data_IF_437395626287
#
_entry.id   IF_437395626287
#
_cell.length_a   1.000
_cell.length_b   1.000
_cell.length_c   1.000
_cell.angle_alpha   90.00
_cell.angle_beta   90.00
_cell.angle_gamma   90.00
#
_symmetry.space_group_name_H-M   'P 1'
#
loop_
_entity.id
_entity.type
_entity.pdbx_description
1 polymer ?
#
# COMPACT_ATOMS: atom_id res chain seq x y z
N UNK A 1 -9.36 13.63 13.28
CA UNK A 1 -8.51 13.60 14.35
C UNK A 1 -7.58 12.37 13.75
N UNK A 2 -7.58 10.95 12.92
CA UNK A 2 -6.80 10.10 13.00
C UNK A 2 -5.13 10.25 12.03
N UNK A 3 -5.54 11.31 11.17
CA UNK A 3 -4.69 12.16 10.63
C UNK A 3 -3.52 12.83 11.36
N UNK A 4 -4.09 13.12 12.88
CA UNK A 4 -2.82 14.48 13.24
C UNK A 4 -2.21 13.41 13.87
N UNK A 5 -1.88 12.26 13.90
CA UNK A 5 -1.28 10.61 14.56
C UNK A 5 -0.82 10.22 13.92
N UNK A 6 -0.89 10.85 12.87
CA UNK A 6 0.28 9.78 11.54
C UNK A 6 1.86 9.82 11.59
N UNK A 7 2.66 8.94 11.88
CA UNK A 7 3.74 9.40 11.58
C UNK A 7 4.30 9.88 10.77
N UNK A 8 5.42 10.54 10.79
CA UNK A 8 6.17 11.19 8.99
C UNK A 8 7.87 10.96 9.74
N UNK A 9 8.15 10.34 8.54
CA UNK A 9 9.86 10.26 8.47
C UNK A 9 10.20 12.27 7.64
N UNK A 10 10.85 12.80 8.47
CA UNK A 10 11.60 14.02 8.14
C UNK A 10 12.79 13.61 7.12
N UNK A 11 12.88 14.01 5.93
CA UNK A 11 13.85 13.35 4.71
C UNK A 11 14.75 14.29 4.78
N UNK A 12 14.65 15.68 3.77
CA UNK A 12 15.67 16.33 3.26
C UNK A 12 14.57 18.10 3.06
N UNK A 13 15.48 18.99 3.36
CA UNK A 13 15.20 20.41 2.52
C UNK A 13 15.48 20.36 1.24
N UNK A 14 14.01 21.30 0.33
CA UNK A 14 13.80 21.02 -0.83
C UNK A 14 13.88 23.06 -1.33
N UNK A 15 14.62 23.04 -2.08
CA UNK A 15 14.47 24.67 -2.29
C UNK A 15 13.51 24.84 -3.27
N UNK A 16 12.74 26.17 -3.11
CA UNK A 16 11.94 26.19 -4.10
C UNK A 16 12.55 26.72 -5.25
N UNK A 17 13.40 26.67 -5.87
CA UNK A 17 14.11 26.52 -7.45
C UNK A 17 13.93 25.33 -7.84
N UNK A 18 13.75 23.99 -7.03
CA UNK A 18 13.88 22.70 -7.33
C UNK A 18 12.47 21.95 -7.31
N UNK A 19 11.63 23.03 -6.98
CA UNK A 19 10.26 22.86 -7.19
C UNK A 19 9.72 23.92 -8.06
N UNK A 20 8.61 23.24 -8.93
CA UNK A 20 7.56 23.74 -10.35
C UNK A 20 5.78 23.19 -9.77
N UNK A 21 5.53 24.12 -9.95
CA UNK A 21 4.07 24.47 -10.12
C UNK A 21 3.44 23.63 -11.38
N UNK A 22 2.99 22.33 -11.77
CA UNK A 22 2.45 22.28 -12.30
C UNK A 22 0.58 22.44 -12.76
N UNK A 23 -0.10 22.72 -13.56
CA UNK A 23 -1.59 22.24 -13.83
C UNK A 23 -1.80 21.32 -13.43
N UNK A 24 -3.31 21.34 -12.97
CA UNK A 24 -4.43 19.96 -12.76
C UNK A 24 -5.07 19.75 -14.26
N UNK A 25 -4.71 18.07 -14.13
CA UNK A 25 -5.47 17.59 -15.65
C UNK A 25 -6.75 17.52 -15.02
N UNK A 26 -7.44 18.93 -16.35
CA UNK A 26 -9.04 18.79 -15.91
C UNK A 26 -9.98 18.13 -17.49
N UNK A 27 -10.80 17.75 -17.24
CA UNK A 27 -11.42 17.09 -18.25
C UNK A 27 -12.84 17.58 -18.37
N UNK A 28 -13.67 18.34 -18.89
CA UNK A 28 -15.27 18.46 -18.78
C UNK A 28 -15.98 17.29 -20.01
N UNK A 29 -16.79 16.68 -19.64
CA UNK A 29 -17.99 15.96 -19.90
C UNK A 29 -19.26 16.41 -19.23
N UNK A 30 -20.40 16.17 -20.63
CA UNK A 30 -21.45 16.79 -19.97
C UNK A 30 -21.79 17.80 -19.13
N UNK A 31 -21.00 19.05 -19.51
CA UNK A 31 -20.87 19.88 -18.69
C UNK A 31 -20.70 19.91 -17.25
N UNK A 32 -19.68 18.83 -16.82
CA UNK A 32 -19.26 18.49 -15.12
C UNK A 32 -17.46 18.20 -15.36
N UNK A 33 -16.77 19.37 -14.70
CA UNK A 33 -15.69 19.36 -14.86
C UNK A 33 -14.79 18.43 -13.69
N UNK A 34 -14.20 17.53 -14.42
CA UNK A 34 -13.49 16.26 -13.79
C UNK A 34 -11.69 16.40 -13.13
N UNK A 35 -11.27 16.48 -12.34
CA UNK A 35 -10.30 17.14 -12.17
C UNK A 35 -9.86 15.70 -11.23
N UNK A 36 -8.94 15.19 -12.35
CA UNK A 36 -7.96 13.39 -12.70
C UNK A 36 -6.99 13.49 -11.83
N UNK A 37 -6.27 14.61 -11.65
CA UNK A 37 -5.02 14.29 -10.82
C UNK A 37 -4.91 15.62 -9.42
N UNK A 38 -6.28 15.43 -8.75
CA UNK A 38 -5.97 15.99 -7.45
C UNK A 38 -5.48 15.63 -6.66
N UNK A 39 -4.59 16.33 -6.23
CA UNK A 39 -3.68 15.05 -4.74
C UNK A 39 -2.13 14.63 -5.30
N UNK A 40 -2.24 14.85 -6.51
CA UNK A 40 -1.29 13.92 -7.41
C UNK A 40 0.07 14.76 -7.96
N UNK A 41 1.56 14.56 -7.63
CA UNK A 41 2.25 15.45 -8.20
C UNK A 41 3.26 14.46 -8.97
N UNK A 42 4.50 15.07 -9.11
CA UNK A 42 5.90 14.32 -9.77
C UNK A 42 6.69 14.32 -8.54
N UNK A 43 7.81 13.48 -8.43
CA UNK A 43 9.09 13.52 -8.34
C UNK A 43 10.15 12.84 -8.93
N UNK A 44 10.99 13.71 -9.26
CA UNK A 44 12.17 13.06 -10.38
C UNK A 44 12.55 11.44 -9.93
N UNK A 45 13.02 11.09 -10.65
CA UNK A 45 13.57 9.50 -10.39
C UNK A 45 14.96 9.59 -9.18
N UNK A 46 15.82 10.35 -9.91
CA UNK A 46 17.11 11.26 -9.20
C UNK A 46 17.09 11.67 -7.46
N UNK A 47 15.87 12.36 -7.30
CA UNK A 47 15.18 12.56 -6.21
C UNK A 47 14.67 11.77 -5.18
N UNK A 48 14.07 10.77 -5.84
CA UNK A 48 12.65 9.93 -5.32
C UNK A 48 14.04 8.39 -4.77
N UNK A 49 14.87 8.27 -5.23
CA UNK A 49 15.87 7.91 -5.12
C UNK A 49 16.63 7.75 -3.49
N UNK A 50 16.92 9.41 -3.80
CA UNK A 50 17.52 9.76 -2.44
C UNK A 50 16.73 10.00 -1.00
N UNK A 51 15.49 10.27 -1.42
CA UNK A 51 14.46 9.94 -0.15
C UNK A 51 14.15 8.71 -0.23
N UNK A 52 14.12 7.84 -0.78
CA UNK A 52 13.78 6.43 -0.54
C UNK A 52 15.27 6.12 0.78
N UNK A 53 16.43 6.51 0.19
CA UNK A 53 17.44 6.02 1.13
C UNK A 53 17.21 6.77 2.57
N UNK A 54 17.05 8.13 2.42
CA UNK A 54 16.65 8.50 4.00
C UNK A 54 15.14 7.94 4.69
N UNK A 55 14.13 7.11 3.68
CA UNK A 55 13.51 6.67 4.31
C UNK A 55 13.87 5.12 4.97
N UNK A 56 15.25 4.91 4.81
CA UNK A 56 15.50 3.60 4.78
C UNK A 56 15.60 2.27 4.00
N UNK A 57 14.59 2.60 2.65
CA UNK A 57 14.07 1.83 2.11
C UNK A 57 15.40 1.22 0.86
N UNK A 58 15.78 0.03 0.47
CA UNK A 58 16.85 -0.70 -0.17
C UNK A 58 16.27 -0.49 -2.05
N UNK A 59 15.55 -0.19 -2.22
CA UNK A 59 14.59 0.27 -3.19
C UNK A 59 13.70 1.99 -3.44
N UNK A 60 13.93 1.97 -5.00
CA UNK A 60 12.97 3.72 -5.08
C UNK A 60 11.43 3.41 -5.15
N UNK A 61 10.68 3.52 -4.29
CA UNK A 61 9.43 3.26 -4.54
C UNK A 61 8.48 3.99 -5.53
N UNK A 62 7.31 3.79 -6.42
CA UNK A 62 6.92 4.13 -7.47
C UNK A 62 6.23 5.62 -7.20
N UNK A 63 5.69 5.38 -5.95
CA UNK A 63 5.28 6.94 -5.31
C UNK A 63 5.44 6.98 -3.74
N UNK A 64 5.48 8.08 -2.94
CA UNK A 64 5.61 8.63 -1.79
C UNK A 64 4.45 9.71 -1.46
N UNK A 65 3.74 9.44 -0.44
CA UNK A 65 2.84 10.09 0.28
C UNK A 65 3.58 11.31 1.14
N UNK A 66 3.35 12.24 0.98
CA UNK A 66 4.54 13.58 1.04
C UNK A 66 3.31 14.44 1.99
N UNK A 67 4.12 15.30 2.58
CA UNK A 67 3.81 16.73 3.35
C UNK A 67 5.21 17.93 2.84
N UNK A 68 5.23 18.83 2.02
CA UNK A 68 6.41 19.85 2.01
C UNK A 68 5.24 21.39 1.85
N UNK A 69 5.88 22.06 2.71
CA UNK A 69 5.33 23.62 2.40
C UNK A 69 4.05 23.93 2.76
N UNK A 70 3.25 22.92 3.24
CA UNK A 70 1.32 23.29 3.55
C UNK A 70 0.64 22.28 2.08
N UNK A 71 2.11 21.80 1.11
CA UNK A 71 1.07 20.40 0.56
C UNK A 71 1.08 19.76 0.74
N UNK A 72 0.12 18.49 0.51
CA UNK A 72 -0.42 17.32 0.95
C UNK A 72 -0.89 16.34 -0.31
N UNK A 73 -0.10 15.42 -0.31
CA UNK A 73 -0.77 14.41 -1.24
C UNK A 73 0.57 13.29 -1.77
N UNK A 74 0.08 13.06 -2.66
CA UNK A 74 1.40 12.18 -3.45
C UNK A 74 2.00 12.28 -4.32
N UNK A 75 3.07 12.21 -4.81
CA UNK A 75 4.16 12.21 -5.46
C UNK A 75 4.53 10.50 -6.23
N UNK A 76 4.07 10.63 -7.62
CA UNK A 76 4.71 9.32 -8.78
C UNK A 76 6.42 10.32 -8.95
N UNK A 77 7.20 8.93 -9.13
CA UNK A 77 8.14 8.67 -9.91
C UNK A 77 7.82 9.32 -11.10
N UNK A 78 8.63 10.47 -11.65
CA UNK A 78 8.68 10.12 -13.35
C UNK A 78 10.11 10.50 -13.57
N UNK A 79 10.47 9.63 -14.31
CA UNK A 79 11.71 9.59 -14.93
C UNK A 79 11.92 11.29 -16.11
N UNK A 80 11.03 11.73 -16.58
CA UNK A 80 11.26 12.72 -17.21
C UNK A 80 10.84 13.78 -16.45
N UNK A 81 11.08 14.07 -15.51
CA UNK A 81 10.90 15.47 -14.56
C UNK A 81 12.17 15.74 -14.43
N UNK A 82 12.10 17.12 -14.72
CA UNK A 82 13.99 17.75 -14.46
C UNK A 82 13.99 18.59 -13.02
N UNK A 83 13.02 18.85 -12.60
CA UNK A 83 13.19 19.40 -11.26
C UNK A 83 12.17 18.00 -9.74
N UNK A 84 13.22 18.37 -8.63
CA UNK A 84 13.22 17.79 -7.37
C UNK A 84 10.90 16.95 -7.49
N UNK A 85 10.76 18.33 -7.40
CA UNK A 85 9.67 17.59 -7.02
C UNK A 85 8.57 18.33 -7.87
N UNK A 86 7.47 18.44 -8.31
CA UNK A 86 6.73 18.85 -9.68
C UNK A 86 4.89 18.92 -8.84
N UNK A 87 4.73 19.95 -8.05
CA UNK A 87 3.62 19.90 -7.47
C UNK A 87 1.79 20.73 -8.07
N UNK A 88 1.14 20.66 -7.39
CA UNK A 88 0.35 20.81 -8.39
C UNK A 88 -1.24 21.89 -7.12
N UNK A 89 -1.25 22.59 -7.84
CA UNK A 89 -2.34 23.42 -6.41
C UNK A 89 -3.70 22.91 -5.97
N UNK A 90 -4.08 21.75 -6.22
CA UNK A 90 -4.91 20.98 -6.05
C UNK A 90 -4.87 20.67 -4.51
N UNK A 91 -2.93 19.69 -4.18
CA UNK A 91 -2.26 19.32 -2.85
C UNK A 91 -2.03 20.60 -2.13
N UNK A 92 -2.41 21.78 -2.74
CA UNK A 92 -2.08 22.84 -1.36
C UNK A 92 -3.04 23.10 -0.99
N UNK A 93 -2.65 23.20 0.74
CA UNK A 93 -3.99 23.28 2.00
C UNK A 93 -3.79 24.42 2.91
N UNK A 94 -2.34 25.04 2.93
CA UNK A 94 -2.40 26.52 3.35
C UNK A 94 -0.91 26.88 2.96
N UNK A 95 -0.81 27.58 2.73
CA UNK A 95 0.33 29.04 2.50
C UNK A 95 1.54 28.21 3.81
N UNK A 96 2.63 27.82 4.03
CA UNK A 96 3.66 27.83 4.40
C UNK A 96 5.15 27.97 4.12
N UNK A 97 6.60 28.40 4.36
CA UNK A 97 7.72 28.51 3.99
C UNK A 97 8.44 27.36 4.63
N UNK A 98 8.09 26.64 5.03
CA UNK A 98 8.35 25.04 5.85
C UNK A 98 8.94 24.56 4.49
N UNK A 99 10.34 24.17 4.49
CA UNK A 99 11.22 23.44 3.05
C UNK A 99 11.69 22.38 3.43
N UNK A 100 11.38 21.20 3.99
CA UNK A 100 11.43 20.14 4.66
C UNK A 100 9.95 19.83 3.86
N UNK A 101 10.75 17.92 3.49
CA UNK A 101 9.92 17.72 2.81
C UNK A 101 10.00 16.06 3.94
N UNK A 102 8.24 15.93 4.13
CA UNK A 102 8.51 14.98 4.97
C UNK A 102 7.40 13.62 4.23
N UNK A 103 7.84 12.74 4.69
CA UNK A 103 7.03 11.17 4.15
C UNK A 103 6.50 10.93 4.78
N UNK A 104 5.03 10.42 4.97
CA UNK A 104 4.09 9.71 5.75
C UNK A 104 3.66 8.25 5.13
N UNK A 105 3.92 7.65 4.00
CA UNK A 105 3.84 6.37 3.04
C UNK A 105 4.75 6.23 1.82
N UNK A 106 5.08 5.48 1.44
CA UNK A 106 5.47 5.07 -0.18
C UNK A 106 4.84 4.30 -0.66
N UNK A 107 4.92 3.69 -1.62
CA UNK A 107 3.95 2.75 -2.65
C UNK A 107 4.80 1.45 -2.04
N UNK A 108 4.29 -0.06 -1.78
CA UNK A 108 5.06 -0.71 -1.61
C UNK A 108 3.98 -2.14 -2.23
N UNK A 109 4.41 -3.47 -2.36
CA UNK A 109 3.72 -4.52 -2.72
C UNK A 109 3.05 -5.05 -2.08
N UNK A 110 1.67 -4.88 -2.17
CA UNK A 110 0.52 -5.11 -0.87
C UNK A 110 0.17 -6.56 -1.91
N UNK A 111 -0.53 -7.54 -0.83
CA UNK A 111 -1.16 -8.72 -1.85
C UNK A 111 -2.37 -8.45 -2.20
N UNK A 112 -2.82 -9.04 -2.70
CA UNK A 112 -4.08 -9.09 -3.60
C UNK A 112 -4.85 -10.09 -2.99
N UNK A 113 -6.44 -9.06 -2.69
CA UNK A 113 -7.17 -9.57 -1.99
C UNK A 113 -8.43 -9.71 -2.73
N UNK A 114 -9.42 -10.61 -3.23
CA UNK A 114 -10.73 -10.43 -3.39
C UNK A 114 -11.59 -9.96 -2.55
N UNK A 115 -12.49 -9.10 -2.97
CA UNK A 115 -14.14 -8.83 -1.58
C UNK A 115 -15.25 -9.47 -2.07
N UNK A 116 -16.29 -8.91 -1.56
CA UNK A 116 -17.22 -9.17 -1.95
C UNK A 116 -17.85 -8.52 -3.35
N UNK A 117 -17.11 -7.27 -3.45
CA UNK A 117 -18.10 -6.21 -4.61
C UNK A 117 -17.19 -7.24 -5.73
N UNK A 118 -16.36 -7.34 -5.74
CA UNK A 118 -15.11 -7.61 -6.89
C UNK A 118 -15.61 -9.31 -7.19
N UNK A 119 -15.68 -10.12 -6.66
CA UNK A 119 -16.62 -11.36 -6.64
C UNK A 119 -17.97 -11.01 -7.05
N UNK A 120 -18.98 -10.48 -6.88
CA UNK A 120 -20.13 -10.07 -7.40
C UNK A 120 -20.12 -9.78 -9.09
N UNK A 121 -19.08 -9.08 -9.09
CA UNK A 121 -18.47 -8.29 -10.26
C UNK A 121 -18.27 -9.25 -11.29
N UNK A 122 -16.83 -10.50 -10.99
CA UNK A 122 -16.99 -10.98 -11.85
C UNK A 122 -17.52 -11.97 -12.26
N UNK A 123 -18.80 -12.52 -11.25
CA UNK A 123 -19.24 -13.43 -11.24
C UNK A 123 -20.36 -12.67 -12.37
N UNK A 124 -21.01 -11.61 -12.26
CA UNK A 124 -21.87 -11.09 -13.31
C UNK A 124 -21.08 -11.13 -14.69
N UNK A 125 -19.71 -10.95 -14.84
CA UNK A 125 -18.61 -10.64 -16.11
C UNK A 125 -18.93 -12.56 -16.43
N UNK A 126 -19.25 -13.47 -15.97
CA UNK A 126 -19.23 -14.97 -16.02
C UNK A 126 -18.13 -15.48 -15.80
N UNK A 127 -17.29 -15.34 -14.82
CA UNK A 127 -16.66 -15.98 -14.26
C UNK A 127 -17.51 -16.85 -12.95
N UNK A 128 -17.17 -18.55 -13.16
CA UNK A 128 -17.73 -19.39 -12.44
C UNK A 128 -17.30 -19.02 -10.95
N UNK A 129 -18.89 -19.49 -10.19
CA UNK A 129 -18.70 -19.08 -8.66
C UNK A 129 -18.01 -20.49 -7.78
N UNK A 130 -18.01 -21.92 -8.72
CA UNK A 130 -16.92 -22.52 -8.01
C UNK A 130 -15.47 -22.38 -8.15
N UNK A 131 -14.93 -21.33 -9.17
CA UNK A 131 -13.59 -20.89 -8.72
C UNK A 131 -13.63 -20.17 -7.53
N UNK A 132 -14.16 -19.29 -6.74
CA UNK A 132 -14.24 -18.42 -5.82
C UNK A 132 -14.22 -19.72 -4.55
N UNK A 133 -15.62 -20.37 -4.93
CA UNK A 133 -15.53 -21.84 -3.65
C UNK A 133 -13.95 -22.82 -3.44
N UNK A 134 -13.06 -22.91 -4.35
CA UNK A 134 -12.18 -23.42 -4.71
C UNK A 134 -11.62 -22.78 -4.06
N UNK A 135 -11.15 -21.01 -4.12
CA UNK A 135 -10.22 -20.18 -3.72
C UNK A 135 -10.10 -20.27 -2.43
N UNK A 136 -11.16 -20.10 -2.10
CA UNK A 136 -11.76 -20.06 -0.87
C UNK A 136 -11.81 -21.53 0.14
N UNK A 137 -11.95 -22.30 -0.42
CA UNK A 137 -11.94 -23.64 0.45
C UNK A 137 -10.19 -23.83 0.74
N UNK A 138 -9.64 -23.60 -0.36
CA UNK A 138 -7.88 -23.78 0.06
C UNK A 138 -7.36 -22.69 1.09
N UNK A 139 -8.03 -21.17 0.60
CA UNK A 139 -7.90 -20.80 2.01
C UNK A 139 -8.36 -21.47 3.58
N UNK A 140 -8.93 -21.77 3.37
CA UNK A 140 -9.36 -22.64 4.69
C UNK A 140 -8.63 -23.42 5.57
N UNK A 141 -8.46 -24.16 4.15
CA UNK A 141 -7.52 -25.43 4.88
C UNK A 141 -6.03 -25.12 5.20
N UNK A 142 -5.37 -23.95 4.61
CA UNK A 142 -4.32 -23.32 4.66
C UNK A 142 -4.07 -22.60 6.21
N UNK A 143 -5.44 -22.30 6.63
CA UNK A 143 -5.58 -21.26 7.63
C UNK A 143 -5.76 -22.68 9.03
N UNK A 144 -6.64 -23.48 8.58
CA UNK A 144 -6.83 -25.17 9.84
C UNK A 144 -5.23 -25.64 9.33
N UNK A 145 -4.42 -25.63 9.13
CA UNK A 145 -2.86 -26.12 9.29
C UNK A 145 -2.44 -25.13 9.59
N UNK A 146 -2.05 -23.82 9.92
CA UNK A 146 -1.01 -22.65 10.45
C UNK A 146 -1.15 -23.03 11.70
N UNK A 147 -2.42 -23.51 12.70
CA UNK A 147 -1.86 -23.77 13.85
C UNK A 147 -1.14 -25.12 15.09
N UNK A 148 -0.95 -26.04 13.33
CA UNK A 148 -0.63 -27.12 14.26
C UNK A 148 0.86 -27.37 13.60
N UNK A 149 0.98 -26.84 11.65
CA UNK A 149 2.26 -27.07 10.88
C UNK A 149 2.84 -25.86 10.53
N UNK A 150 3.93 -25.83 10.56
CA UNK A 150 5.23 -24.67 11.03
C UNK A 150 4.97 -24.37 9.31
N UNK A 151 5.14 -24.90 8.65
CA UNK A 151 5.16 -24.19 7.13
C UNK A 151 4.40 -23.84 6.69
N UNK A 152 2.60 -24.18 7.19
CA UNK A 152 2.09 -23.45 6.76
C UNK A 152 1.70 -22.47 7.35
N UNK A 153 2.29 -22.15 8.71
CA UNK A 153 2.34 -20.83 9.59
C UNK A 153 2.77 -19.93 9.25
N UNK A 154 4.35 -20.42 8.29
CA UNK A 154 5.56 -19.28 7.78
C UNK A 154 4.84 -19.08 6.31
N UNK A 155 3.91 -19.67 5.81
CA UNK A 155 3.28 -19.27 4.44
C UNK A 155 2.17 -17.84 4.28
N UNK A 156 1.76 -18.62 5.40
CA UNK A 156 0.01 -17.63 6.20
C UNK A 156 1.21 -16.21 6.48
N UNK A 157 2.01 -16.33 7.38
CA UNK A 157 2.63 -14.93 7.78
C UNK A 157 3.49 -14.37 6.92
N UNK A 158 3.88 -14.88 5.61
CA UNK A 158 4.30 -13.86 4.86
C UNK A 158 3.75 -13.31 3.66
N UNK A 159 2.18 -13.86 3.61
CA UNK A 159 0.96 -13.23 3.30
C UNK A 159 0.42 -12.04 3.49
N UNK A 160 0.63 -12.28 4.47
CA UNK A 160 0.58 -11.26 6.17
C UNK A 160 1.58 -9.89 5.76
N UNK A 161 1.27 -8.92 4.90
CA UNK A 161 2.23 -7.81 4.93
C UNK A 161 2.50 -7.18 6.69
N UNK A 162 3.69 -7.15 6.69
CA UNK A 162 3.94 -5.80 7.58
C UNK A 162 4.12 -5.40 9.27
N UNK A 163 3.84 -6.26 10.19
CA UNK A 163 4.34 -5.80 11.62
C UNK A 163 5.95 -6.54 12.20
N UNK A 164 6.09 -5.77 13.13
CA UNK A 164 7.29 -5.65 13.90
C UNK A 164 7.37 -7.08 14.39
N UNK A 165 5.97 -7.58 14.88
CA UNK A 165 5.35 -8.59 15.76
C UNK A 165 5.25 -9.81 14.50
N UNK A 166 4.86 -9.75 13.56
CA UNK A 166 5.15 -10.89 12.47
C UNK A 166 6.74 -11.48 12.11
N UNK A 167 7.95 -10.39 12.41
CA UNK A 167 8.96 -10.80 11.95
C UNK A 167 9.43 -11.93 12.94
N UNK A 168 9.18 -11.43 14.54
CA UNK A 168 9.42 -12.05 15.88
C UNK A 168 8.66 -13.66 15.27
N UNK A 169 7.58 -13.62 15.23
CA UNK A 169 6.75 -15.35 14.85
C UNK A 169 7.48 -15.91 13.63
N UNK A 170 7.97 -15.20 12.78
CA UNK A 170 8.96 -15.85 11.42
C UNK A 170 9.85 -16.36 11.84
N UNK A 171 10.76 -15.22 12.49
CA UNK A 171 12.47 -15.85 13.36
C UNK A 171 11.77 -17.09 14.13
N UNK A 172 10.96 -17.13 15.09
CA UNK A 172 10.56 -18.25 15.92
C UNK A 172 10.45 -19.68 15.43
N UNK A 173 9.63 -19.42 14.40
CA UNK A 173 9.27 -20.96 13.26
C UNK A 173 9.88 -20.88 12.92
N UNK A 174 11.49 -20.25 12.24
CA UNK A 174 12.43 -20.78 10.92
C UNK A 174 13.89 -21.07 12.39
N UNK A 175 13.41 -20.76 13.53
CA UNK A 175 14.43 -21.10 14.79
C UNK A 175 14.10 -22.42 15.58
N UNK A 176 12.80 -23.31 14.72
CA UNK A 176 12.38 -24.86 15.11
C UNK A 176 11.78 -25.00 16.08
N UNK A 177 10.55 -23.63 16.33
CA UNK A 177 9.41 -23.40 16.85
C UNK A 177 8.56 -23.89 16.57
N UNK A 178 7.83 -25.18 17.16
CA UNK A 178 6.02 -25.22 17.01
C UNK A 178 5.05 -24.88 16.96
N UNK A 179 4.29 -24.27 16.04
CA UNK A 179 3.02 -23.60 16.63
C UNK A 179 1.80 -23.92 17.97
N UNK A 180 2.25 -24.76 18.32
CA UNK A 180 1.37 -25.96 19.38
C UNK A 180 1.97 -25.93 20.41
N UNK A 181 3.18 -25.66 20.61
CA UNK A 181 4.10 -26.28 21.85
C UNK A 181 4.31 -24.85 22.74
N UNK A 182 4.92 -23.84 21.67
CA UNK A 182 5.39 -22.68 22.26
C UNK A 182 4.32 -22.06 22.47
N UNK A 183 4.08 -21.41 23.94
CA UNK A 183 2.96 -20.42 24.18
C UNK A 183 2.35 -19.45 23.76
N UNK A 184 3.28 -18.52 23.51
CA UNK A 184 3.24 -16.81 22.10
C UNK A 184 2.89 -17.02 21.25
N UNK A 185 3.73 -17.81 20.81
CA UNK A 185 3.61 -18.24 19.20
C UNK A 185 2.31 -18.77 19.24
N UNK A 186 1.44 -20.22 19.64
CA UNK A 186 0.28 -20.60 19.31
C UNK A 186 -0.37 -19.24 20.23
N UNK A 187 -0.59 -18.60 20.89
CA UNK A 187 -1.34 -17.53 21.11
C UNK A 187 -1.19 -16.40 20.12
N UNK A 188 -0.65 -15.75 19.85
CA UNK A 188 -0.23 -15.13 18.54
C UNK A 188 -0.75 -15.58 17.19
N UNK A 189 -0.63 -17.10 16.93
CA UNK A 189 -1.26 -17.42 16.13
C UNK A 189 -2.71 -17.69 15.51
N UNK A 190 -3.29 -18.24 16.81
CA UNK A 190 -4.27 -17.90 16.80
C UNK A 190 -5.26 -16.49 16.74
N UNK A 191 -4.90 -15.35 17.26
CA UNK A 191 -5.49 -14.21 17.22
C UNK A 191 -5.10 -13.73 15.90
N UNK A 192 -3.89 -14.41 15.04
CA UNK A 192 -3.79 -14.43 13.40
C UNK A 192 -5.07 -14.85 12.40
N UNK A 193 -5.53 -16.56 13.11
CA UNK A 193 -6.22 -17.10 12.76
C UNK A 193 -7.99 -16.28 12.64
N UNK A 194 -7.97 -15.90 13.60
CA UNK A 194 -9.57 -15.87 14.33
C UNK A 194 -9.44 -14.01 13.59
N UNK A 195 -8.40 -13.58 12.84
CA UNK A 195 -8.70 -12.09 12.66
C UNK A 195 -8.91 -12.76 10.90
N UNK A 196 -8.24 -13.29 10.79
CA UNK A 196 -8.13 -13.74 9.07
C UNK A 196 -9.38 -14.76 8.62
N UNK A 197 -9.71 -15.65 9.76
CA UNK A 197 -11.28 -15.99 9.65
C UNK A 197 -13.02 -15.16 9.69
N UNK A 198 -12.52 -13.97 10.27
CA UNK A 198 -13.32 -13.25 10.56
C UNK A 198 -13.20 -12.32 9.49
N UNK A 199 -12.55 -11.70 8.93
CA UNK A 199 -12.26 -11.35 7.11
C UNK A 199 -12.72 -11.94 5.87
N UNK A 200 -12.83 -13.33 6.10
CA UNK A 200 -13.03 -14.30 4.90
C UNK A 200 -14.75 -14.36 5.39
N UNK A 201 -14.99 -14.56 6.66
CA UNK A 201 -16.49 -14.75 6.63
C UNK A 201 -17.47 -13.39 6.52
N UNK A 202 -16.75 -12.01 6.92
CA UNK A 202 -17.46 -11.12 6.70
C UNK A 202 -17.15 -10.34 5.82
N UNK A 203 -16.12 -9.80 5.23
CA UNK A 203 -15.56 -9.41 3.59
C UNK A 203 -15.41 -10.02 1.90
N UNK A 204 -15.54 -11.30 2.81
CA UNK A 204 -15.37 -12.60 1.76
C UNK A 204 -13.32 -11.84 1.10
N UNK A 205 -13.13 -11.72 1.69
CA UNK A 205 -11.17 -11.63 1.57
C UNK A 205 -10.27 -12.52 1.30
N UNK A 206 -10.59 -13.37 0.32
CA UNK A 206 -9.86 -14.22 -0.57
C UNK A 206 -8.45 -13.72 -1.00
N UNK A 207 -7.36 -14.03 -0.29
CA UNK A 207 -6.09 -14.22 -1.17
C UNK A 207 -5.88 -14.39 -2.37
N UNK A 208 -5.19 -13.47 -3.23
CA UNK A 208 -4.68 -14.21 -4.64
C UNK A 208 -3.40 -14.25 -4.84
N UNK A 209 -2.87 -15.53 -5.11
CA UNK A 209 -1.06 -15.43 -5.03
C UNK A 209 -0.69 -14.69 -6.46
N UNK A 210 -1.13 -15.10 -7.21
CA UNK A 210 -0.53 -14.61 -8.47
C UNK A 210 -1.50 -12.92 -8.51
N UNK A 211 -2.03 -12.48 -7.48
CA UNK A 211 -2.53 -11.16 -8.22
C UNK A 211 -2.01 -10.08 -7.47
N UNK A 212 -2.03 -8.58 -7.80
CA UNK A 212 -1.05 -7.57 -7.44
C UNK A 212 -1.94 -6.62 -7.20
N UNK A 213 -2.07 -5.34 -6.15
CA UNK A 213 -2.85 -4.25 -5.82
C UNK A 213 -1.94 -2.94 -6.34
N UNK A 214 -2.16 -2.35 -7.72
CA UNK A 214 -2.04 -1.19 -8.20
C UNK A 214 -2.41 0.17 -7.64
N UNK A 215 -1.23 1.11 -7.25
CA UNK A 215 -2.16 2.36 -7.63
C UNK A 215 -1.77 2.78 -8.54
N UNK A 216 -3.29 3.48 -8.89
CA UNK A 216 -3.62 4.09 -10.20
C UNK A 216 -3.38 5.51 -9.77
N UNK A 217 -2.37 6.28 -11.06
CA UNK A 217 -2.60 7.79 -10.67
C UNK A 217 -2.55 7.97 -12.12
N UNK A 218 -3.44 9.30 -12.26
CA UNK A 218 -3.31 9.80 -13.49
C UNK A 218 -2.54 11.51 -13.60
N UNK A 219 -1.08 11.05 -14.10
CA UNK A 219 0.13 11.79 -14.26
C UNK A 219 -0.03 12.52 -15.55
N UNK A 220 0.17 12.47 -16.87
CA UNK A 220 -0.60 12.58 -17.95
C UNK A 220 -1.61 12.29 -19.24
N UNK A 221 -1.92 13.18 -19.92
CA UNK A 221 -3.30 13.16 -20.75
C UNK A 221 -2.67 12.22 -21.60
N UNK A 222 -3.59 10.88 -21.91
CA UNK A 222 -3.25 10.07 -22.72
C UNK A 222 -4.03 10.35 -23.92
N UNK A 223 -3.09 11.02 -24.73
CA UNK A 223 -3.60 11.43 -25.79
C UNK A 223 -2.86 10.41 -27.44
#
# INVERSE_FOLDING_TARGET
>A
MGQLFSSSKQTLEVHGRDVEIIPDIKVISDDIEYCFSDGIGKISESFGWVVAQKCGLNRTPSAFQIRYGGYKGVVAVDRNSYRKLSLRRSMEKFESQNRMLNVTKWSDSMPCYLNREIITLLSTLGVKDEVFEAMQMEQLCLLGKMLTNRDASLKVLEILNGSDSRNILVKMLLQGYEPNQEPYLSMMLQAHYDNLLSDLKSRCRIFVPKGRTWLVAWTKPVF
#
